data_IF_834863908017
#
_entry.id   IF_834863908017
#
_cell.length_a   1.000
_cell.length_b   1.000
_cell.length_c   1.000
_cell.angle_alpha   90.00
_cell.angle_beta   90.00
_cell.angle_gamma   90.00
#
_symmetry.space_group_name_H-M   'P 1'
#
loop_
_entity.id
_entity.type
_entity.pdbx_description
1 polymer ?
#
# COMPACT_ATOMS: atom_id res chain seq x y z
N UNK A 1 -3.60 -16.79 13.34
CA UNK A 1 -3.14 -15.57 11.95
C UNK A 1 -2.96 -16.99 11.21
N UNK A 2 -3.90 -16.94 9.92
CA UNK A 2 -3.45 -17.46 8.91
C UNK A 2 -1.49 -16.53 8.36
N UNK A 3 -0.92 -17.43 8.62
CA UNK A 3 0.63 -16.85 7.76
C UNK A 3 0.62 -16.54 6.33
N UNK A 4 0.71 -15.25 6.05
CA UNK A 4 1.11 -14.82 4.58
C UNK A 4 2.82 -14.81 4.89
N UNK A 5 3.05 -15.03 3.61
CA UNK A 5 4.33 -14.80 3.25
C UNK A 5 4.18 -13.02 2.84
N UNK A 6 3.73 -12.84 1.97
CA UNK A 6 3.53 -11.11 1.12
C UNK A 6 2.30 -10.64 1.54
N UNK A 7 2.51 -9.40 1.49
CA UNK A 7 1.18 -8.15 2.00
C UNK A 7 1.39 -7.42 0.79
N UNK A 8 0.83 -7.16 0.47
CA UNK A 8 -0.03 -6.54 -0.95
C UNK A 8 -0.46 -5.18 -0.53
N UNK A 9 -0.48 -4.25 -0.52
CA UNK A 9 -0.84 -3.12 -0.30
C UNK A 9 -1.57 -2.24 -1.49
N UNK A 10 -2.54 -1.45 -1.89
CA UNK A 10 -2.76 -0.85 -3.41
C UNK A 10 -3.95 0.12 -2.84
N UNK A 11 -3.57 1.52 -3.38
CA UNK A 11 -4.05 2.77 -2.39
C UNK A 11 -4.53 3.49 -3.53
N UNK A 12 -5.47 4.50 -3.26
CA UNK A 12 -5.77 5.43 -4.64
C UNK A 12 -6.35 7.19 -3.62
N UNK A 13 -5.24 7.84 -4.47
CA UNK A 13 -5.48 9.05 -4.27
C UNK A 13 -5.66 10.35 -4.61
N UNK A 14 -7.06 10.59 -5.13
CA UNK A 14 -7.02 11.77 -6.19
C UNK A 14 -6.92 11.29 -7.38
N UNK A 15 -5.89 11.48 -8.62
CA UNK A 15 -4.88 11.41 -9.40
C UNK A 15 -3.81 10.52 -9.66
N UNK A 16 -3.92 9.96 -8.60
CA UNK A 16 -2.51 8.78 -8.14
C UNK A 16 -2.91 7.48 -8.00
N UNK A 17 -2.28 6.16 -8.22
CA UNK A 17 -2.38 5.06 -7.58
C UNK A 17 -1.10 4.59 -7.16
N UNK A 18 -1.22 4.27 -6.05
CA UNK A 18 0.20 3.28 -5.74
C UNK A 18 0.09 2.06 -5.28
N UNK A 19 0.97 0.95 -5.36
CA UNK A 19 1.08 -0.35 -4.42
C UNK A 19 2.36 -0.57 -3.64
N UNK A 20 2.15 -1.46 -2.88
CA UNK A 20 3.66 -2.14 -2.09
C UNK A 20 3.37 -3.38 -2.09
N UNK A 21 4.61 -4.15 -2.02
CA UNK A 21 4.69 -5.59 -1.93
C UNK A 21 5.95 -5.59 -0.53
N UNK A 22 5.55 -6.45 0.50
CA UNK A 22 6.33 -6.28 1.25
C UNK A 22 6.39 -7.86 1.79
N UNK A 23 7.22 -8.74 2.43
CA UNK A 23 7.48 -10.04 2.71
C UNK A 23 6.91 -9.48 4.27
N UNK A 24 6.54 -10.42 5.09
CA UNK A 24 6.20 -10.93 6.50
C UNK A 24 7.38 -10.80 7.32
N UNK A 25 8.78 -11.09 6.93
CA UNK A 25 9.37 -10.78 7.86
C UNK A 25 9.98 -9.36 8.11
N UNK A 26 10.30 -8.28 6.23
CA UNK A 26 10.66 -7.27 6.82
C UNK A 26 9.49 -6.59 7.16
N UNK A 27 7.83 -6.85 6.80
CA UNK A 27 7.28 -5.86 7.72
C UNK A 27 7.19 -5.90 9.43
N UNK A 28 8.02 -6.93 10.00
CA UNK A 28 7.98 -7.35 11.37
C UNK A 28 9.39 -6.02 11.48
N UNK A 29 10.23 -6.10 10.74
CA UNK A 29 11.25 -4.90 11.00
C UNK A 29 11.05 -3.82 10.67
N UNK A 30 10.13 -3.52 9.76
CA UNK A 30 9.45 -1.98 9.38
C UNK A 30 8.63 -1.44 10.37
N UNK A 31 7.81 -2.13 11.56
CA UNK A 31 7.08 -1.88 12.21
C UNK A 31 7.44 -0.80 13.00
N UNK A 32 8.63 -0.88 13.55
CA UNK A 32 8.86 0.02 15.00
C UNK A 32 9.19 1.35 14.14
N UNK A 33 9.78 1.61 13.17
CA UNK A 33 9.84 2.86 12.89
C UNK A 33 9.01 3.37 11.82
N UNK A 34 8.01 2.67 11.32
CA UNK A 34 6.26 3.63 11.20
C UNK A 34 5.60 3.75 12.19
N UNK A 35 5.78 2.85 13.69
CA UNK A 35 4.61 3.65 14.33
C UNK A 35 3.92 4.83 14.55
N UNK A 36 4.70 5.89 14.47
CA UNK A 36 4.46 7.01 14.54
C UNK A 36 3.80 7.38 13.38
N UNK A 37 3.64 7.09 12.54
CA UNK A 37 2.65 7.35 10.87
C UNK A 37 1.40 7.18 11.74
N UNK A 38 0.60 8.50 10.95
CA UNK A 38 -0.96 8.54 11.26
C UNK A 38 -1.05 8.54 9.51
N UNK A 39 -3.18 8.83 9.35
CA UNK A 39 -3.41 9.58 8.08
C UNK A 39 -3.23 10.82 8.10
N UNK A 40 -2.83 11.17 6.48
CA UNK A 40 -2.48 12.59 6.76
C UNK A 40 -3.86 13.47 6.63
N UNK A 41 -4.79 13.04 6.66
CA UNK A 41 -5.79 14.08 6.69
C UNK A 41 -6.26 14.30 8.44
N UNK A 42 -5.59 13.63 9.19
CA UNK A 42 -5.52 13.57 10.99
C UNK A 42 -4.73 14.75 11.26
N UNK A 43 -3.69 14.76 10.36
CA UNK A 43 -2.74 15.54 10.94
C UNK A 43 -3.01 17.21 10.85
N UNK A 44 -3.00 17.61 12.07
CA UNK A 44 -3.44 19.42 12.48
C UNK A 44 -2.96 20.36 11.28
N UNK A 45 -0.96 20.21 11.01
CA UNK A 45 -0.71 20.49 10.06
C UNK A 45 -0.09 19.83 9.45
N UNK A 46 -1.05 19.88 7.87
CA UNK A 46 -0.92 18.36 6.99
C UNK A 46 1.03 18.36 5.93
N UNK A 47 1.52 20.07 6.26
CA UNK A 47 2.14 20.14 5.22
C UNK A 47 3.40 20.10 5.99
N UNK A 48 3.60 20.26 7.48
CA UNK A 48 4.11 19.98 8.11
C UNK A 48 4.88 18.54 8.63
N UNK A 49 3.72 18.09 8.82
CA UNK A 49 3.66 16.19 8.93
C UNK A 49 4.20 15.39 8.09
N UNK A 50 3.65 16.01 6.53
CA UNK A 50 4.52 14.67 5.21
C UNK A 50 5.97 15.72 5.17
N UNK A 51 6.27 16.25 5.58
CA UNK A 51 8.16 16.64 5.49
C UNK A 51 8.52 15.99 6.65
N UNK A 52 8.06 15.81 7.90
CA UNK A 52 8.65 14.99 8.78
C UNK A 52 8.55 13.41 8.24
N UNK A 53 7.28 12.89 7.93
CA UNK A 53 7.74 11.61 7.19
C UNK A 53 8.06 11.43 6.11
N UNK A 54 7.95 12.18 5.38
CA UNK A 54 9.30 12.14 4.01
C UNK A 54 11.19 12.39 4.83
N UNK A 55 11.15 12.87 5.67
CA UNK A 55 12.63 12.91 6.56
C UNK A 55 12.63 11.43 6.89
N UNK A 56 11.47 11.19 7.44
CA UNK A 56 11.36 9.74 8.32
C UNK A 56 11.70 8.32 7.16
N UNK A 57 11.20 8.50 6.32
CA UNK A 57 11.22 7.44 5.39
C UNK A 57 12.75 7.94 4.68
N UNK A 58 13.79 8.78 4.49
CA UNK A 58 14.55 9.16 4.27
C UNK A 58 15.68 8.47 4.83
N UNK A 59 15.48 8.39 5.89
CA UNK A 59 16.60 8.49 7.07
C UNK A 59 16.57 7.38 8.14
N UNK A 60 15.54 6.71 7.87
CA UNK A 60 15.40 4.99 8.25
C UNK A 60 15.18 4.44 7.16
N UNK A 61 15.31 5.03 5.97
CA UNK A 61 15.30 3.99 4.86
C UNK A 61 14.25 2.87 4.69
N UNK A 62 12.95 3.56 4.72
CA UNK A 62 11.67 2.48 5.01
C UNK A 62 11.37 2.07 3.57
N UNK A 63 11.86 2.64 2.50
CA UNK A 63 11.58 1.80 0.89
C UNK A 63 12.24 0.87 0.73
N UNK A 64 13.58 0.76 1.38
CA UNK A 64 14.25 -0.85 1.24
C UNK A 64 13.49 -1.95 2.06
N UNK A 65 12.77 -2.05 2.56
CA UNK A 65 12.02 -2.92 3.06
C UNK A 65 11.00 -3.59 2.20
N UNK A 66 10.56 -2.59 1.06
CA UNK A 66 9.59 -3.41 0.36
C UNK A 66 9.99 -3.96 -1.00
N UNK A 67 9.86 -4.99 -1.44
CA UNK A 67 10.14 -5.78 -2.84
C UNK A 67 9.66 -5.27 -3.55
N UNK A 68 8.76 -4.44 -3.92
CA UNK A 68 8.37 -3.39 -4.92
C UNK A 68 7.62 -2.25 -4.16
N UNK A 69 7.58 -1.55 -5.11
CA UNK A 69 6.68 0.52 -4.25
C UNK A 69 6.96 1.42 -5.41
N UNK A 70 5.70 1.48 -6.70
CA UNK A 70 5.88 2.50 -6.96
C UNK A 70 4.37 3.23 -7.07
N UNK A 71 4.25 4.24 -7.65
CA UNK A 71 3.21 5.36 -7.63
C UNK A 71 3.27 5.89 -8.93
N UNK A 72 1.77 6.00 -9.33
CA UNK A 72 1.88 6.28 -10.56
C UNK A 72 0.54 7.14 -10.94
N UNK A 73 0.40 7.49 -12.43
CA UNK A 73 -1.04 8.32 -12.51
C UNK A 73 -1.96 7.36 -12.61
N UNK A 74 -3.67 7.81 -12.36
CA UNK A 74 -4.12 6.81 -12.31
C UNK A 74 -5.03 6.36 -13.36
N UNK A 75 -5.03 6.86 -14.61
CA UNK A 75 -4.70 6.56 -16.20
C UNK A 75 -3.75 5.13 -16.64
N UNK A 76 -2.88 4.87 -15.46
CA UNK A 76 -1.93 3.86 -15.33
C UNK A 76 -2.46 2.84 -14.45
N UNK A 77 -3.47 2.46 -14.18
CA UNK A 77 -4.01 1.09 -13.45
C UNK A 77 -3.51 0.84 -13.57
N UNK A 78 -3.68 0.17 -14.76
CA UNK A 78 -4.16 -1.27 -15.49
C UNK A 78 -2.28 -2.01 -15.31
N UNK A 79 -1.08 -0.82 -15.35
CA UNK A 79 0.39 -1.84 -15.48
C UNK A 79 0.39 -2.22 -14.23
N UNK A 80 0.09 -1.29 -12.86
CA UNK A 80 -0.26 -1.52 -11.52
C UNK A 80 -0.86 -3.23 -11.26
N UNK A 81 -2.13 -3.09 -11.87
CA UNK A 81 -2.41 -4.35 -11.62
C UNK A 81 -2.32 -5.50 -12.10
N UNK A 82 -1.70 -5.46 -13.51
CA UNK A 82 -0.63 -6.44 -14.21
C UNK A 82 0.88 -6.89 -13.45
N UNK A 83 1.47 -6.05 -12.34
CA UNK A 83 2.30 -5.94 -11.87
C UNK A 83 2.22 -6.62 -10.79
N UNK A 84 0.92 -6.92 -10.19
CA UNK A 84 0.39 -7.31 -8.62
C UNK A 84 -0.20 -8.88 -9.10
N UNK A 85 -0.85 -8.92 -10.72
CA UNK A 85 -1.56 -10.26 -10.97
C UNK A 85 -0.25 -11.23 -11.26
N UNK A 86 1.06 -10.58 -11.97
CA UNK A 86 2.05 -11.22 -12.26
C UNK A 86 2.95 -11.75 -10.87
N UNK A 87 2.68 -10.76 -9.93
CA UNK A 87 3.69 -11.17 -8.84
C UNK A 87 2.51 -12.38 -8.42
N UNK A 88 1.75 -12.39 -7.93
CA UNK A 88 0.38 -13.30 -8.01
C UNK A 88 0.93 -14.48 -8.00
N UNK A 89 0.86 -15.01 -9.63
CA UNK A 89 1.40 -16.36 -10.25
C UNK A 89 1.90 -16.83 -9.99
N UNK A 90 3.25 -16.27 -9.07
CA UNK A 90 4.62 -16.72 -8.82
C UNK A 90 4.89 -16.94 -7.49
N UNK A 91 3.86 -16.31 -6.82
CA UNK A 91 3.75 -16.74 -5.07
C UNK A 91 2.82 -16.89 -4.57
N UNK A 92 2.59 -18.11 -3.36
CA UNK A 92 1.61 -18.69 -2.72
C UNK A 92 0.92 -17.40 -1.92
N UNK A 93 0.26 -17.82 -1.24
CA UNK A 93 0.55 -17.34 0.59
C UNK A 93 -0.02 -15.92 0.27
N UNK A 94 -0.59 -14.61 -0.77
CA UNK A 94 -0.51 -13.45 -0.47
C UNK A 94 -1.69 -13.25 0.22
N UNK A 95 -1.81 -12.21 0.89
CA UNK A 95 -3.05 -11.07 1.15
C UNK A 95 -2.58 -9.69 0.23
N UNK A 96 -3.65 -9.12 -0.03
CA UNK A 96 -3.73 -7.78 -0.31
C UNK A 96 -5.07 -7.46 0.09
N UNK A 97 -4.41 -6.01 0.68
CA UNK A 97 -5.73 -4.96 0.83
C UNK A 97 -5.74 -3.72 -0.24
N UNK A 98 -6.66 -3.55 -0.45
CA UNK A 98 -7.00 -2.40 -1.08
C UNK A 98 -7.89 -1.43 -1.14
N UNK A 99 -7.56 -0.13 -1.67
CA UNK A 99 -8.43 1.02 -0.51
C UNK A 99 -9.01 1.64 -2.10
N UNK A 100 -10.30 0.94 -2.36
CA UNK A 100 -10.75 1.44 -3.80
C UNK A 100 -12.25 1.62 -3.38
N UNK A 101 -12.90 2.15 -3.97
CA UNK A 101 -14.59 1.97 -4.43
C UNK A 101 -14.95 0.51 -4.72
N UNK A 102 -16.25 0.16 -4.40
CA UNK A 102 -16.85 -1.33 -5.33
C UNK A 102 -16.60 -1.33 -6.35
N UNK A 103 -16.43 -0.25 -7.07
CA UNK A 103 -16.83 -0.18 -8.41
C UNK A 103 -15.25 -0.98 -9.31
N UNK A 104 -14.33 -0.08 -9.01
CA UNK A 104 -12.99 -1.29 -9.04
C UNK A 104 -12.60 -2.22 -8.08
N UNK A 105 -13.59 -2.58 -6.88
CA UNK A 105 -12.89 -3.83 -6.26
C UNK A 105 -13.55 -4.71 -7.21
N UNK A 106 -14.65 -4.69 -6.82
CA UNK A 106 -15.24 -5.95 -7.56
C UNK A 106 -14.65 -6.62 -8.92
N UNK A 107 -14.41 -5.75 -10.45
CA UNK A 107 -13.61 -6.33 -11.14
C UNK A 107 -11.64 -6.70 -10.90
N UNK A 108 -11.25 -6.14 -9.57
CA UNK A 108 -10.05 -6.45 -9.42
C UNK A 108 -9.82 -7.90 -8.57
N UNK A 109 -10.63 -7.88 -7.90
CA UNK A 109 -10.90 -9.10 -7.28
C UNK A 109 -11.78 -10.25 -7.94
N UNK A 110 -12.40 -10.30 -9.55
CA UNK A 110 -12.89 -11.06 -10.17
C UNK A 110 -11.66 -11.87 -11.19
N UNK A 111 -10.99 -10.39 -11.66
CA UNK A 111 -8.91 -10.72 -12.33
C UNK A 111 -8.38 -11.44 -11.44
N UNK A 112 -8.12 -11.07 -9.95
CA UNK A 112 -6.84 -11.95 -8.65
C UNK A 112 -7.34 -13.07 -8.87
N UNK A 113 -9.22 -13.93 -9.00
CA UNK A 113 -9.69 -14.87 -8.58
C UNK A 113 -9.46 -16.26 -9.83
N UNK A 114 -9.58 -15.11 -11.16
CA UNK A 114 -8.43 -16.03 -12.56
C UNK A 114 -7.32 -16.63 -12.07
N UNK A 115 -6.62 -15.88 -11.39
CA UNK A 115 -5.32 -15.49 -11.55
C UNK A 115 -5.00 -17.10 -10.32
N UNK A 116 -5.62 -17.19 -9.25
CA UNK A 116 -5.34 -17.91 -8.12
C UNK A 116 -6.14 -17.92 -7.05
N UNK A 117 -7.56 -18.14 -7.22
CA UNK A 117 -8.53 -17.46 -6.20
C UNK A 117 -8.63 -18.50 -4.48
N UNK A 118 -7.84 -19.35 -4.66
CA UNK A 118 -8.01 -19.97 -3.32
C UNK A 118 -6.94 -19.72 -2.35
N UNK A 119 -5.76 -19.22 -2.95
CA UNK A 119 -4.39 -18.86 -1.95
C UNK A 119 -4.25 -17.46 -1.72
N UNK A 120 -5.29 -17.13 -2.31
CA UNK A 120 -5.20 -15.47 -2.26
C UNK A 120 -6.74 -14.69 -1.13
N UNK A 121 -5.76 -13.83 -0.37
CA UNK A 121 -7.11 -13.19 0.62
C UNK A 121 -6.81 -11.81 -0.25
N UNK A 122 -7.87 -10.96 -0.24
CA UNK A 122 -8.43 -9.61 -0.59
C UNK A 122 -9.05 -9.25 0.35
N UNK A 123 -8.69 -7.80 0.96
CA UNK A 123 -9.42 -7.20 1.30
C UNK A 123 -9.66 -6.18 0.87
N UNK A 124 -10.44 -5.30 1.68
CA UNK A 124 -10.73 -3.64 1.27
C UNK A 124 -10.01 -3.00 2.70
N UNK A 125 -9.18 -2.00 2.17
CA UNK A 125 -8.72 -1.43 3.31
C UNK A 125 -9.51 -1.23 4.46
N UNK A 126 -10.91 -0.63 4.04
CA UNK A 126 -11.75 -0.56 5.31
C UNK A 126 -12.41 -1.47 6.85
N UNK A 127 -11.48 -2.63 5.77
CA UNK A 127 -11.68 -3.85 6.80
C UNK A 127 -10.20 -3.69 8.10
N UNK A 128 -9.44 -3.01 7.56
CA UNK A 128 -8.29 -2.94 8.34
C UNK A 128 -8.38 -2.26 9.74
N UNK A 129 -7.64 -3.16 10.92
CA UNK A 129 -8.52 -2.92 11.92
C UNK A 129 -7.12 -1.71 12.58
N UNK A 130 -7.03 -0.74 13.09
CA UNK A 130 -6.40 0.02 13.71
C UNK A 130 -5.46 -0.85 14.08
N UNK A 131 -4.29 0.08 15.04
CA UNK A 131 -3.55 -1.03 15.20
C UNK A 131 -3.03 -2.08 15.39
N UNK A 132 -3.09 -2.77 13.89
CA UNK A 132 -2.27 -3.89 13.18
C UNK A 132 -1.23 -3.47 12.48
N UNK A 133 -0.42 -4.41 12.53
CA UNK A 133 0.66 -4.04 11.59
C UNK A 133 0.62 -4.04 10.01
N UNK A 134 -0.99 -4.64 9.21
CA UNK A 134 -1.09 -4.38 8.14
C UNK A 134 -1.56 -3.05 8.22
N UNK A 135 -2.47 -2.75 9.26
CA UNK A 135 -2.93 -1.15 8.87
C UNK A 135 -1.75 -0.42 9.19
N UNK A 136 -0.85 -0.57 10.10
CA UNK A 136 0.57 0.63 10.17
C UNK A 136 1.26 0.43 8.85
N UNK A 137 1.26 -0.49 8.17
CA UNK A 137 1.80 -0.58 6.82
C UNK A 137 1.10 0.11 5.90
N UNK A 138 0.06 -0.10 5.55
CA UNK A 138 -0.84 0.79 4.90
C UNK A 138 -0.61 2.13 4.86
N UNK A 139 -0.77 2.81 6.04
CA UNK A 139 -0.23 4.07 6.16
C UNK A 139 1.30 4.79 5.28
N UNK A 140 2.37 3.89 5.30
CA UNK A 140 3.18 3.88 4.70
C UNK A 140 3.22 4.53 3.28
N UNK A 141 1.96 3.93 2.48
CA UNK A 141 1.48 3.85 1.16
C UNK A 141 0.56 5.31 1.01
N UNK A 142 -0.34 5.66 2.10
CA UNK A 142 -1.18 6.67 1.87
C UNK A 142 -0.26 7.99 2.39
N UNK A 143 0.76 7.79 3.28
CA UNK A 143 1.79 9.18 2.93
C UNK A 143 2.90 8.92 1.68
N UNK A 144 3.15 8.59 1.04
CA UNK A 144 3.41 8.21 0.40
C UNK A 144 3.10 9.11 -1.00
N UNK A 145 1.61 9.12 -1.61
CA UNK A 145 1.02 9.29 -2.20
C UNK A 145 0.78 10.88 -2.11
N UNK A 146 -0.02 11.04 -0.88
CA UNK A 146 -0.08 12.60 -0.54
C UNK A 146 1.42 13.21 -0.75
N UNK A 147 2.33 13.00 -0.40
CA UNK A 147 3.93 13.40 -0.86
C UNK A 147 4.23 13.42 -2.28
N UNK A 148 3.80 12.68 -2.73
CA UNK A 148 3.24 13.02 -4.46
C UNK A 148 2.52 13.65 -4.94
N UNK A 149 1.56 13.58 -4.29
CA UNK A 149 0.51 14.73 -4.92
C UNK A 149 1.11 16.32 -4.56
N UNK A 150 1.39 16.32 -3.47
CA UNK A 150 2.11 17.47 -3.08
C UNK A 150 2.91 18.23 -4.17
N UNK A 151 4.19 17.25 -4.89
CA UNK A 151 4.51 17.52 -5.25
C UNK A 151 4.25 18.16 -6.60
N UNK A 152 3.27 17.10 -7.20
CA UNK A 152 2.68 17.86 -8.68
C UNK A 152 1.89 19.23 -8.33
N UNK A 153 1.45 19.46 -7.09
CA UNK A 153 0.60 20.53 -7.25
C UNK A 153 1.51 22.15 -6.83
N UNK A 154 2.71 21.42 -6.58
CA UNK A 154 4.19 23.02 -6.55
C UNK A 154 4.68 23.25 -7.79
N UNK A 155 4.09 22.29 -8.49
CA UNK A 155 4.76 22.18 -10.08
C UNK A 155 4.06 23.27 -11.05
#
# INVERSE_FOLDING_TARGET
MKEFDYYIFIDYSENLIGYSIIESKKLIELLPKIMRFRHYRSAMNQKLYLKHIKDAIKRDDIKSSFLKLKIKEMHKNMDIYLDVLDFLKKHDKCILFISVDNSQYIPFRKMVNIVDGDNIIIKQESELIKGTPEYQASLVLDNLLNIERLKQNDK
#
